data_IF_327515837938
#
_entry.id   IF_327515837938
#
_cell.length_a   1.000
_cell.length_b   1.000
_cell.length_c   1.000
_cell.angle_alpha   90.00
_cell.angle_beta   90.00
_cell.angle_gamma   90.00
#
_symmetry.space_group_name_H-M   'P 1'
#
loop_
_entity.id
_entity.type
_entity.pdbx_description
1 polymer ?
#
# COMPACT_ATOMS: atom_id res chain seq x y z
N UNK A 1 23.79 -1.42 -9.54
CA UNK A 1 22.67 -2.42 -8.80
C UNK A 1 22.93 -3.65 -9.93
N UNK A 2 22.38 -4.58 -9.65
CA UNK A 2 21.77 -5.64 -10.68
C UNK A 2 20.37 -5.18 -11.16
N UNK A 3 20.04 -5.47 -12.27
CA UNK A 3 18.73 -5.30 -12.99
C UNK A 3 17.51 -5.40 -12.40
N UNK A 4 17.08 -4.92 -12.05
CA UNK A 4 15.66 -5.48 -10.93
C UNK A 4 14.80 -6.21 -12.67
N UNK A 5 14.80 -7.49 -11.89
CA UNK A 5 13.92 -8.31 -12.82
C UNK A 5 12.57 -8.05 -12.75
N UNK A 6 11.69 -8.22 -14.25
CA UNK A 6 10.35 -7.37 -14.09
C UNK A 6 9.64 -8.20 -12.99
N UNK A 7 9.01 -7.55 -12.27
CA UNK A 7 7.87 -8.34 -11.66
C UNK A 7 7.03 -9.15 -11.69
N UNK A 8 7.02 -10.76 -11.48
CA UNK A 8 6.46 -11.59 -12.01
C UNK A 8 4.79 -11.49 -11.87
N UNK A 9 4.10 -11.21 -13.46
CA UNK A 9 2.59 -10.80 -12.84
C UNK A 9 2.17 -11.13 -11.39
N UNK A 10 1.01 -10.55 -11.08
CA UNK A 10 0.30 -11.05 -9.53
C UNK A 10 -0.29 -12.04 -10.18
N UNK A 11 -1.05 -13.26 -9.40
CA UNK A 11 -1.89 -13.81 -9.27
C UNK A 11 -2.91 -13.35 -9.00
N UNK A 12 -4.42 -13.55 -9.17
CA UNK A 12 -5.53 -12.84 -8.99
C UNK A 12 -5.94 -12.69 -7.89
N UNK A 13 -5.50 -13.49 -7.18
CA UNK A 13 -5.90 -13.52 -5.40
C UNK A 13 -5.18 -11.74 -4.91
N UNK A 14 -3.75 -12.36 -5.18
CA UNK A 14 -2.88 -10.72 -5.05
C UNK A 14 -3.42 -9.27 -5.24
N UNK A 15 -4.00 -9.72 -6.64
CA UNK A 15 -4.41 -8.63 -7.42
C UNK A 15 -5.83 -7.69 -6.66
N UNK A 16 -6.74 -8.99 -6.05
CA UNK A 16 -7.58 -8.30 -5.44
C UNK A 16 -7.11 -7.92 -3.93
N UNK A 17 -6.32 -8.47 -3.53
CA UNK A 17 -5.60 -8.27 -2.42
C UNK A 17 -4.75 -6.68 -2.26
N UNK A 18 -4.62 -6.49 -3.71
CA UNK A 18 -3.64 -4.79 -3.53
C UNK A 18 -5.39 -3.78 -3.57
N UNK A 19 -6.07 -4.48 -4.53
CA UNK A 19 -7.53 -3.19 -4.45
C UNK A 19 -7.79 -3.15 -2.70
N UNK A 20 -8.06 -4.28 -2.31
CA UNK A 20 -8.75 -4.04 -0.89
C UNK A 20 -8.17 -3.25 0.20
N UNK A 21 -6.57 -3.00 -0.03
CA UNK A 21 -5.21 -2.47 0.35
C UNK A 21 -5.72 -0.84 -0.10
N UNK A 22 -5.83 -0.84 -1.21
CA UNK A 22 -5.80 0.75 -1.71
C UNK A 22 -7.31 1.34 -1.22
N UNK A 23 -8.75 0.50 -1.30
CA UNK A 23 -9.33 1.01 -0.66
C UNK A 23 -9.32 1.23 0.72
N UNK A 24 -8.97 0.23 1.41
CA UNK A 24 -8.76 0.99 2.76
C UNK A 24 -7.75 1.94 3.23
N UNK A 25 -6.76 2.16 2.33
CA UNK A 25 -6.03 3.17 2.96
C UNK A 25 -6.78 4.50 2.52
N UNK A 26 -7.80 4.74 0.91
CA UNK A 26 -8.26 6.01 1.05
C UNK A 26 -9.40 5.79 1.69
N UNK A 27 -10.26 5.24 2.80
CA UNK A 27 -11.24 5.24 3.67
C UNK A 27 -10.64 5.61 4.61
N UNK A 28 -8.94 5.68 4.79
CA UNK A 28 -8.17 6.06 6.36
C UNK A 28 -7.64 7.37 5.83
N UNK A 29 -8.18 8.41 4.71
CA UNK A 29 -7.36 9.20 4.13
C UNK A 29 -6.07 9.35 3.37
N UNK A 30 -5.66 8.04 2.80
CA UNK A 30 -4.30 8.49 1.84
C UNK A 30 -4.67 7.67 0.53
N UNK A 31 -4.53 8.60 -0.04
CA UNK A 31 -4.62 8.38 -1.41
C UNK A 31 -3.34 7.84 -2.24
N UNK A 32 -3.24 6.91 -2.98
CA UNK A 32 -2.21 6.28 -3.38
C UNK A 32 -2.38 5.82 -4.95
N UNK A 33 -1.74 5.64 -5.58
CA UNK A 33 -1.98 5.09 -7.10
C UNK A 33 -2.59 3.34 -7.03
N UNK A 34 -3.80 2.86 -7.44
CA UNK A 34 -4.82 1.89 -7.79
C UNK A 34 -3.29 0.84 -7.84
N UNK A 35 -2.13 0.80 -8.23
CA UNK A 35 -1.18 0.06 -8.92
C UNK A 35 0.08 -0.35 -7.36
N UNK A 36 -0.42 0.38 -6.44
CA UNK A 36 0.17 0.06 -4.88
C UNK A 36 1.49 1.32 -5.41
N UNK A 37 2.13 2.14 -6.30
CA UNK A 37 2.97 3.07 -6.38
C UNK A 37 2.84 4.21 -5.36
N UNK A 38 3.82 4.48 -4.30
CA UNK A 38 3.61 5.76 -3.64
C UNK A 38 4.66 6.64 -3.74
N UNK A 39 4.78 8.09 -3.74
CA UNK A 39 5.52 8.76 -4.53
C UNK A 39 5.29 10.12 -3.72
N UNK A 40 6.66 10.73 -2.97
CA UNK A 40 6.38 11.65 -2.29
C UNK A 40 7.46 12.89 -3.10
N UNK A 41 6.85 13.82 -2.26
CA UNK A 41 6.69 15.37 -2.77
C UNK A 41 7.77 16.41 -1.21
N UNK A 42 8.02 17.31 -2.10
CA UNK A 42 9.11 17.85 -1.37
C UNK A 42 8.61 18.46 -0.09
N UNK A 43 6.99 18.81 0.06
CA UNK A 43 6.17 18.61 1.41
C UNK A 43 5.76 18.24 2.32
N UNK A 44 6.31 16.46 2.39
CA UNK A 44 5.99 15.76 3.10
C UNK A 44 6.90 15.54 4.39
N UNK A 45 6.80 15.21 5.11
CA UNK A 45 7.31 15.49 6.50
C UNK A 45 7.16 13.62 6.78
N UNK A 46 8.26 13.64 8.00
CA UNK A 46 8.39 12.58 8.59
C UNK A 46 7.06 12.57 9.16
N UNK A 47 6.52 13.02 10.48
CA UNK A 47 4.94 13.06 10.50
C UNK A 47 3.95 12.29 9.29
N UNK A 48 4.14 12.49 8.17
CA UNK A 48 3.48 12.22 7.64
C UNK A 48 3.46 10.86 6.91
N UNK A 49 4.81 10.45 6.80
CA UNK A 49 5.24 9.28 6.37
C UNK A 49 5.08 8.70 7.48
N UNK A 50 4.76 8.74 9.02
CA UNK A 50 4.44 7.73 9.89
C UNK A 50 3.14 7.82 10.38
N UNK A 51 1.71 8.84 10.23
CA UNK A 51 0.79 8.35 9.72
C UNK A 51 0.36 7.53 8.55
N UNK A 52 1.24 7.83 7.45
CA UNK A 52 0.53 6.55 6.55
C UNK A 52 1.17 5.48 6.62
N UNK A 53 2.07 4.93 7.56
CA UNK A 53 2.76 4.09 8.25
C UNK A 53 1.95 3.38 9.44
N UNK A 54 1.66 4.46 10.35
CA UNK A 54 0.28 3.79 11.15
C UNK A 54 -1.16 3.17 10.55
N UNK A 55 -1.68 4.31 9.20
CA UNK A 55 -2.64 3.63 8.64
C UNK A 55 -2.75 1.90 8.24
N UNK A 56 -1.27 1.93 7.27
CA UNK A 56 -0.99 0.97 6.62
C UNK A 56 -1.33 -0.52 7.63
N UNK A 57 -0.35 -0.13 8.67
CA UNK A 57 -0.29 -1.23 10.18
C UNK A 57 -1.68 -1.51 10.39
N UNK A 58 -3.06 -0.33 10.70
CA UNK A 58 -4.26 -0.81 10.79
C UNK A 58 -5.15 -1.54 9.59
N UNK A 59 -4.67 -1.50 8.70
CA UNK A 59 -4.86 -2.16 7.71
C UNK A 59 -4.90 -3.85 7.65
N UNK A 60 -3.32 -3.70 7.76
CA UNK A 60 -2.82 -5.33 8.09
C UNK A 60 -3.89 -6.03 9.32
N UNK A 61 -3.70 -5.34 10.67
CA UNK A 61 -4.56 -5.60 11.68
C UNK A 61 -5.97 -5.74 11.54
N UNK A 62 -6.71 -5.24 10.47
CA UNK A 62 -8.08 -5.19 10.28
C UNK A 62 -8.28 -6.00 9.55
N UNK A 63 -7.58 -6.48 8.23
CA UNK A 63 -7.62 -7.83 7.60
C UNK A 63 -6.55 -8.92 7.69
N UNK A 64 -6.09 -9.14 8.44
CA UNK A 64 -5.07 -9.99 9.08
C UNK A 64 -6.00 -11.06 8.44
N UNK A 65 -6.63 -11.82 8.65
CA UNK A 65 -7.20 -13.25 8.27
C UNK A 65 -7.48 -13.62 6.69
N UNK A 66 -7.04 -12.39 5.90
CA UNK A 66 -7.25 -12.51 4.58
C UNK A 66 -6.10 -12.18 3.93
N UNK A 67 -4.84 -11.71 4.48
CA UNK A 67 -3.53 -11.08 4.46
C UNK A 67 -2.48 -12.24 4.85
N UNK A 68 -2.86 -12.98 5.45
CA UNK A 68 -1.79 -13.71 6.16
C UNK A 68 -2.32 -15.07 6.27
#
# INVERSE_FOLDING_TARGET
PPPSLPAAPLSREHALVKELVFFALLERGFWLARRGMVTVSIPVTDALCGELVAAFEDVVGTYQDVLL
#
